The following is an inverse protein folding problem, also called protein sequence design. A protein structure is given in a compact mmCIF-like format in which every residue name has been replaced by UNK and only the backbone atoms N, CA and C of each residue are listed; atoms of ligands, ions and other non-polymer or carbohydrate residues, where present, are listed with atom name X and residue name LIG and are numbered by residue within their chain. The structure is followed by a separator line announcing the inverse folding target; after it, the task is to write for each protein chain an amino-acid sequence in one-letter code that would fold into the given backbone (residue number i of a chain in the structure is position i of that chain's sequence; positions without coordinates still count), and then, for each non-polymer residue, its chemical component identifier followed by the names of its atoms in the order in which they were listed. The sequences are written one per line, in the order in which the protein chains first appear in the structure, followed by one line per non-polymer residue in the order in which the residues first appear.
data_IF_133390169015
#
_entry.id   IF_133390169015
#
_cell.length_a   1.000
_cell.length_b   1.000
_cell.length_c   1.000
_cell.angle_alpha   90.00
_cell.angle_beta   90.00
_cell.angle_gamma   90.00
#
_symmetry.space_group_name_H-M   'P 1'
#
loop_
_entity.id
_entity.type
_entity.pdbx_description
1 polymer ?
#
# COMPACT_ATOMS: atom_id res chain seq x y z
N UNK A 1 -6.63 -25.54 15.91
CA UNK A 1 -6.30 -25.63 14.77
C UNK A 1 -7.80 -26.57 14.19
N UNK A 2 -8.66 -25.82 13.05
CA UNK A 2 -9.92 -26.59 13.42
C UNK A 2 -9.75 -27.49 12.06
N UNK A 3 -10.10 -28.71 12.17
CA UNK A 3 -10.13 -29.87 11.07
C UNK A 3 -10.94 -29.49 9.85
N UNK A 4 -11.83 -29.13 10.12
CA UNK A 4 -12.88 -28.99 8.74
C UNK A 4 -12.37 -27.44 7.80
N UNK A 5 -11.77 -26.58 8.52
CA UNK A 5 -11.03 -25.95 7.59
C UNK A 5 -10.14 -25.76 7.23
N UNK A 6 -9.08 -27.04 8.15
CA UNK A 6 -7.70 -27.24 7.45
C UNK A 6 -8.35 -28.43 5.93
N UNK A 7 -9.24 -29.34 5.82
CA UNK A 7 -8.98 -29.81 4.98
C UNK A 7 -10.06 -29.41 4.05
N UNK A 8 -10.69 -28.01 3.99
CA UNK A 8 -10.99 -27.34 2.54
C UNK A 8 -10.23 -26.53 2.42
N UNK A 9 -8.99 -25.81 3.07
CA UNK A 9 -7.67 -25.22 2.83
C UNK A 9 -7.04 -26.22 2.19
N UNK A 10 -6.74 -27.45 2.32
CA UNK A 10 -5.98 -28.54 1.73
C UNK A 10 -6.60 -29.05 0.17
N UNK A 11 -7.88 -29.40 0.45
CA UNK A 11 -8.48 -29.57 -1.27
C UNK A 11 -8.16 -28.32 -2.17
N UNK A 12 -8.23 -27.05 -1.50
CA UNK A 12 -7.95 -25.96 -2.31
C UNK A 12 -6.64 -25.93 -2.64
N UNK A 13 -5.95 -25.37 -1.73
CA UNK A 13 -4.40 -25.95 -2.53
C UNK A 13 -3.86 -27.18 -3.05
N UNK A 14 -4.20 -28.34 -2.71
CA UNK A 14 -3.96 -29.40 -3.88
C UNK A 14 -4.93 -28.80 -5.02
N UNK A 15 -6.28 -27.92 -5.90
CA UNK A 15 -6.52 -27.96 -6.78
C UNK A 15 -6.20 -26.64 -7.67
N UNK A 16 -5.19 -26.22 -6.87
CA UNK A 16 -4.22 -25.41 -7.15
C UNK A 16 -4.63 -23.75 -7.32
N UNK A 17 -5.30 -23.81 -6.06
CA UNK A 17 -5.50 -21.94 -5.75
C UNK A 17 -3.93 -21.68 -4.72
N UNK A 18 -4.09 -20.67 -5.05
CA UNK A 18 -2.54 -19.57 -4.12
C UNK A 18 -3.23 -19.42 -2.71
N UNK A 19 -2.14 -19.52 -1.57
CA UNK A 19 -2.53 -19.24 -0.43
C UNK A 19 -3.40 -17.91 -0.37
N UNK A 20 -3.16 -17.00 -1.25
CA UNK A 20 -3.64 -15.81 -1.40
C UNK A 20 -4.80 -15.84 -2.29
N UNK A 21 -5.36 -16.56 -2.71
CA UNK A 21 -6.73 -16.78 -3.61
C UNK A 21 -7.86 -17.25 -2.48
N UNK A 22 -7.25 -18.62 -1.67
CA UNK A 22 -7.92 -19.18 -0.71
C UNK A 22 -7.99 -18.14 0.17
N UNK A 23 -6.89 -17.52 0.78
CA UNK A 23 -7.80 -16.19 1.93
C UNK A 23 -8.83 -14.88 1.51
N UNK A 24 -8.58 -14.90 0.19
CA UNK A 24 -9.46 -13.97 -0.64
C UNK A 24 -11.22 -14.61 -0.93
N UNK A 25 -11.19 -16.26 -0.94
CA UNK A 25 -12.71 -16.57 -1.43
C UNK A 25 -13.16 -16.98 0.49
N UNK A 26 -12.24 -16.83 1.21
CA UNK A 26 -12.82 -17.28 2.57
C UNK A 26 -13.11 -16.15 2.97
N UNK A 27 -12.66 -15.03 2.85
CA UNK A 27 -13.03 -13.48 3.75
C UNK A 27 -11.31 -13.47 4.71
N UNK A 28 -10.22 -14.32 4.33
CA UNK A 28 -9.68 -14.30 5.71
C UNK A 28 -8.08 -13.56 5.13
N UNK A 29 -7.61 -12.95 6.33
CA UNK A 29 -6.20 -12.78 5.80
C UNK A 29 -5.31 -14.12 5.87
N UNK A 30 -4.20 -13.54 4.54
CA UNK A 30 -2.92 -14.99 4.39
C UNK A 30 -2.47 -15.61 6.18
N UNK A 31 -2.37 -14.38 6.54
CA UNK A 31 -1.62 -14.75 8.01
C UNK A 31 -2.70 -15.36 8.73
N UNK A 32 -4.17 -15.41 8.79
CA UNK A 32 -4.85 -16.48 9.35
C UNK A 32 -4.57 -17.70 8.97
N UNK A 33 -4.30 -18.01 8.25
CA UNK A 33 -3.84 -19.43 7.59
C UNK A 33 -2.34 -19.79 8.50
N UNK A 34 -1.30 -18.60 8.34
CA UNK A 34 0.16 -19.30 8.60
C UNK A 34 0.06 -19.02 10.00
N UNK A 35 -0.69 -18.26 11.05
CA UNK A 35 -0.98 -18.03 12.45
C UNK A 35 -1.01 -19.03 13.06
N UNK A 36 -2.36 -19.97 12.52
CA UNK A 36 -3.05 -21.02 12.72
C UNK A 36 -2.16 -22.74 12.57
N UNK A 37 -0.89 -22.28 11.57
CA UNK A 37 -0.68 -23.47 11.15
C UNK A 37 -0.66 -24.98 10.26
N UNK A 38 -1.92 -23.95 9.52
CA UNK A 38 -2.70 -24.57 8.21
C UNK A 38 -1.52 -25.02 7.19
N UNK A 39 -0.62 -23.53 6.73
CA UNK A 39 0.40 -23.70 6.10
C UNK A 39 1.48 -24.73 6.51
N UNK A 40 1.82 -25.14 7.77
CA UNK A 40 2.97 -25.68 8.11
C UNK A 40 2.47 -26.77 8.20
N UNK A 41 1.29 -27.47 8.52
CA UNK A 41 0.51 -28.62 8.38
C UNK A 41 0.87 -29.19 6.98
N UNK A 42 0.35 -28.18 5.71
CA UNK A 42 0.56 -28.99 4.70
C UNK A 42 1.54 -29.02 3.78
N UNK A 43 2.47 -28.45 4.22
CA UNK A 43 4.01 -28.53 3.54
C UNK A 43 4.67 -29.58 4.48
N UNK A 44 4.10 -30.16 5.81
CA UNK A 44 4.50 -31.44 6.11
C UNK A 44 4.12 -32.64 5.61
N UNK A 45 2.46 -32.34 5.59
CA UNK A 45 1.78 -33.52 4.63
C UNK A 45 2.25 -33.61 3.26
N UNK A 46 2.12 -32.45 2.62
CA UNK A 46 2.70 -32.37 1.12
C UNK A 46 4.43 -32.01 0.68
N UNK A 47 5.39 -32.48 0.83
CA UNK A 47 6.51 -31.63 0.88
C UNK A 47 6.90 -30.90 -0.47
N UNK A 48 6.39 -32.29 -1.28
CA UNK A 48 6.54 -32.24 -2.73
C UNK A 48 5.76 -31.14 -4.06
N UNK A 49 4.43 -30.58 -2.79
CA UNK A 49 3.84 -29.82 -3.53
C UNK A 49 4.42 -28.14 -3.72
N UNK A 50 4.37 -28.19 -5.26
CA UNK A 50 4.78 -26.64 -5.79
C UNK A 50 4.38 -25.47 -5.25
N UNK A 51 5.50 -24.72 -4.45
CA UNK A 51 4.40 -23.55 -3.85
C UNK A 51 3.76 -22.54 -4.57
N UNK A 52 2.81 -22.59 -4.86
CA UNK A 52 1.98 -21.72 -5.73
C UNK A 52 1.62 -20.11 -4.75
N UNK A 53 2.63 -19.83 -4.74
CA UNK A 53 3.10 -18.49 -4.01
C UNK A 53 2.73 -17.89 -5.09
N UNK A 54 1.67 -16.73 -5.18
CA UNK A 54 0.76 -16.07 -5.98
C UNK A 54 1.92 -14.95 -6.33
N UNK A 55 2.44 -14.68 -8.10
CA UNK A 55 3.00 -13.92 -8.40
C UNK A 55 4.20 -13.51 -7.87
N UNK A 56 5.46 -13.77 -7.03
CA UNK A 56 6.60 -13.05 -7.29
C UNK A 56 7.06 -13.11 -8.70
N UNK A 57 6.74 -12.22 -9.63
CA UNK A 57 7.72 -11.85 -10.13
C UNK A 57 8.71 -11.26 -9.84
N UNK A 58 10.00 -11.80 -9.49
CA UNK A 58 11.36 -12.22 -9.41
C UNK A 58 11.77 -13.63 -9.71
N UNK A 59 11.69 -13.93 -10.87
CA UNK A 59 12.46 -14.94 -11.70
C UNK A 59 13.72 -13.98 -12.11
N UNK A 60 14.48 -13.87 -11.04
CA UNK A 60 15.72 -14.08 -11.09
C UNK A 60 16.09 -15.27 -10.16
N UNK A 61 17.05 -16.18 -11.60
CA UNK A 61 17.38 -17.19 -11.24
C UNK A 61 18.29 -17.46 -9.39
N UNK A 62 17.73 -18.22 -8.65
CA UNK A 62 18.26 -18.49 -7.76
C UNK A 62 20.09 -19.57 -7.99
N UNK A 63 20.77 -18.70 -8.63
CA UNK A 63 21.54 -18.75 -8.23
C UNK A 63 22.06 -18.81 -7.13
N UNK A 64 22.19 -19.82 -6.45
CA UNK A 64 22.13 -20.15 -4.89
C UNK A 64 22.60 -18.85 -4.13
N UNK A 65 22.69 -17.74 -3.45
CA UNK A 65 23.52 -16.92 -3.04
C UNK A 65 23.91 -17.67 -1.80
N UNK A 66 24.92 -18.31 -2.21
CA UNK A 66 25.43 -19.12 -0.51
C UNK A 66 25.83 -17.98 0.27
N UNK A 67 25.31 -17.67 1.25
CA UNK A 67 25.34 -16.38 2.50
C UNK A 67 26.76 -16.47 3.20
N UNK A 68 27.37 -15.67 1.96
CA UNK A 68 29.19 -15.26 1.80
C UNK A 68 29.12 -14.55 3.82
N UNK A 69 29.74 -15.77 4.34
CA UNK A 69 30.23 -15.20 5.64
C UNK A 69 31.41 -15.05 6.04
N UNK A 70 32.27 -14.46 4.50
CA UNK A 70 33.43 -14.42 4.58
C UNK A 70 33.91 -13.28 5.08
N UNK A 71 35.15 -13.21 5.57
CA UNK A 71 36.05 -11.62 5.52
C UNK A 71 35.92 -10.55 4.79
N UNK A 72 35.69 -9.69 5.08
CA UNK A 72 35.11 -8.63 4.38
C UNK A 72 37.10 -8.26 3.32
N UNK A 73 37.16 -8.27 2.53
CA UNK A 73 38.08 -8.41 1.41
C UNK A 73 38.47 -7.20 1.07
N UNK A 74 39.95 -6.73 1.37
CA UNK A 74 40.40 -5.44 1.52
C UNK A 74 40.47 -4.82 0.37
N UNK A 75 41.25 -5.32 -0.80
CA UNK A 75 40.63 -5.02 -2.25
C UNK A 75 40.04 -5.07 -2.85
N UNK A 76 38.71 -5.87 -2.56
CA UNK A 76 37.28 -5.73 -3.21
C UNK A 76 36.70 -4.66 -2.84
N UNK A 77 36.92 -4.30 -1.65
CA UNK A 77 36.14 -3.63 -0.57
C UNK A 77 36.57 -1.78 -1.22
N UNK A 78 37.98 -1.65 -1.73
CA UNK A 78 38.40 -0.46 -2.60
C UNK A 78 37.97 -0.25 -4.00
N UNK A 79 37.92 -1.52 -4.43
CA UNK A 79 36.64 -1.26 -5.97
C UNK A 79 35.73 -0.93 -5.71
N UNK A 80 34.83 -1.44 -4.99
CA UNK A 80 33.48 -0.87 -4.35
C UNK A 80 33.61 0.04 -3.75
N UNK A 81 33.79 0.70 -3.11
CA UNK A 81 33.98 2.01 -2.53
C UNK A 81 34.16 3.15 -3.62
N UNK A 82 35.44 2.65 -4.71
CA UNK A 82 35.43 3.71 -6.08
C UNK A 82 34.91 4.24 -6.80
N UNK A 83 33.52 2.83 -7.16
CA UNK A 83 32.43 2.71 -7.74
C UNK A 83 31.56 3.26 -7.23
N UNK A 84 30.91 3.11 -5.63
CA UNK A 84 30.09 3.77 -4.88
C UNK A 84 30.16 5.60 -4.91
N UNK A 85 31.52 6.00 -5.00
CA UNK A 85 32.32 7.14 -4.61
C UNK A 85 31.53 7.49 -6.44
N UNK A 86 32.02 7.09 -7.57
CA UNK A 86 31.99 7.27 -8.50
C UNK A 86 30.36 7.49 -9.17
N UNK A 87 29.18 7.14 -8.07
CA UNK A 87 27.56 7.24 -8.20
C UNK A 87 27.28 5.97 -8.56
N UNK A 88 27.61 5.30 -8.67
CA UNK A 88 27.43 3.55 -8.92
C UNK A 88 26.38 3.09 -8.03
N UNK A 89 24.83 2.75 -8.70
CA UNK A 89 23.89 2.01 -7.74
C UNK A 89 24.72 0.58 -7.30
N UNK A 90 24.14 -0.16 -5.98
CA UNK A 90 25.04 -1.54 -5.52
C UNK A 90 23.93 -2.62 -7.01
N UNK A 91 23.07 -1.93 -7.50
CA UNK A 91 22.52 -2.60 -8.46
C UNK A 91 23.31 -3.44 -9.88
N UNK A 92 23.98 -1.62 -10.17
CA UNK A 92 25.13 -1.64 -11.46
C UNK A 92 26.69 -2.53 -10.88
N UNK A 93 26.79 -2.51 -9.27
CA UNK A 93 27.95 -3.08 -9.24
C UNK A 93 27.62 -4.22 -8.56
N UNK A 94 26.18 -4.66 -8.38
CA UNK A 94 26.41 -6.49 -8.52
C UNK A 94 26.22 -7.03 -10.37
N UNK A 95 25.34 -6.19 -10.91
CA UNK A 95 25.13 -7.05 -12.17
C UNK A 95 26.62 -6.90 -12.85
N UNK A 96 27.63 -5.98 -12.44
CA UNK A 96 29.03 -6.38 -13.51
C UNK A 96 29.50 -7.46 -12.60
N UNK A 97 29.52 -8.21 -11.67
CA UNK A 97 30.50 -9.19 -11.25
C UNK A 97 29.63 -10.67 -10.34
N UNK A 98 28.74 -10.64 -11.09
CA UNK A 98 28.10 -12.21 -10.85
C UNK A 98 27.98 -12.10 -8.74
N UNK A 99 28.01 -11.32 -8.37
CA UNK A 99 27.85 -11.22 -7.13
C UNK A 99 26.62 -10.68 -6.86
N UNK A 100 25.67 -11.50 -5.93
CA UNK A 100 24.10 -11.08 -6.41
C UNK A 100 24.37 -10.15 -5.02
N UNK A 101 23.47 -9.16 -4.99
CA UNK A 101 23.51 -7.87 -3.85
C UNK A 101 23.44 -8.15 -2.48
N UNK A 102 22.89 -9.87 -2.02
CA UNK A 102 23.31 -10.17 -0.49
C UNK A 102 24.82 -9.93 -0.41
N UNK A 103 25.57 -10.94 -1.49
CA UNK A 103 27.08 -10.82 -0.90
C UNK A 103 27.55 -9.51 -0.46
N UNK A 104 27.38 -7.93 -1.26
CA UNK A 104 27.82 -6.77 -0.41
C UNK A 104 27.17 -6.10 1.26
N UNK A 105 26.02 -6.54 0.91
CA UNK A 105 25.31 -6.56 2.37
C UNK A 105 25.47 -7.24 3.48
N UNK A 106 25.62 -8.57 3.33
CA UNK A 106 25.92 -9.35 4.10
C UNK A 106 27.37 -9.59 4.35
N UNK A 107 28.05 -9.19 3.60
CA UNK A 107 29.63 -9.39 3.31
C UNK A 107 30.25 -8.28 4.48
N UNK A 108 28.99 -6.84 4.50
CA UNK A 108 29.47 -5.92 5.83
C UNK A 108 30.44 -4.32 4.89
N UNK A 109 30.32 -4.75 3.29
CA UNK A 109 31.32 -4.24 2.24
C UNK A 109 30.23 -2.78 2.31
N UNK A 110 28.79 -2.75 2.06
CA UNK A 110 27.86 -1.71 2.15
C UNK A 110 27.95 -0.80 4.27
N UNK A 111 27.87 -1.79 4.88
CA UNK A 111 27.96 -1.28 6.54
C UNK A 111 29.23 -0.30 6.70
N UNK A 112 30.70 -0.65 5.91
CA UNK A 112 31.87 -0.42 6.22
C UNK A 112 31.31 1.21 5.28
N UNK A 113 31.45 1.22 4.14
CA UNK A 113 30.91 2.46 3.45
C UNK A 113 29.89 3.48 4.00
N UNK A 114 28.97 2.81 4.57
CA UNK A 114 28.28 4.15 4.93
C UNK A 114 28.59 4.62 6.27
N UNK A 115 29.83 4.04 6.76
CA UNK A 115 30.45 4.45 8.64
C UNK A 115 31.39 5.59 7.63
N UNK A 116 32.34 5.07 6.70
CA UNK A 116 33.16 5.66 5.98
C UNK A 116 33.03 7.15 5.13
N UNK A 117 31.50 7.43 4.73
CA UNK A 117 31.17 7.70 3.69
C UNK A 117 29.44 7.88 4.39
N UNK A 118 29.24 8.22 5.70
CA UNK A 118 28.41 9.04 5.78
C UNK A 118 27.69 10.03 5.18
N UNK A 119 28.09 10.85 4.18
CA UNK A 119 27.25 11.98 2.92
C UNK A 119 26.61 11.25 2.30
N UNK A 120 27.60 9.98 1.57
CA UNK A 120 27.37 9.26 0.57
C UNK A 120 26.25 7.88 0.73
N UNK A 121 25.51 7.98 2.52
CA UNK A 121 24.24 7.07 3.16
C UNK A 121 22.89 7.33 2.40
N UNK A 122 22.83 8.49 2.09
CA UNK A 122 21.21 8.95 0.99
C UNK A 122 21.52 9.19 0.03
N UNK A 123 22.45 8.65 -0.83
CA UNK A 123 22.70 9.12 -2.40
C UNK A 123 21.43 8.34 -2.85
N UNK A 124 20.76 7.37 -2.59
CA UNK A 124 19.50 6.82 -2.75
C UNK A 124 18.63 8.05 -2.53
N UNK A 125 18.85 8.76 -1.62
CA UNK A 125 17.66 9.71 -1.64
C UNK A 125 17.74 11.16 -2.52
N UNK A 126 19.67 11.34 -2.68
CA UNK A 126 20.09 12.50 -3.25
C UNK A 126 19.42 12.60 -5.37
N UNK A 127 20.05 10.88 -5.55
CA UNK A 127 19.40 11.44 -6.88
C UNK A 127 18.83 10.98 -6.94
N UNK A 128 17.27 11.03 -6.49
CA UNK A 128 15.65 11.18 -6.50
C UNK A 128 14.98 12.75 -6.44
N UNK A 129 16.07 13.32 -6.58
CA UNK A 129 15.41 14.91 -5.73
C UNK A 129 15.86 15.98 -6.40
N UNK A 130 15.76 16.11 -7.64
CA UNK A 130 15.01 17.17 -8.87
C UNK A 130 14.01 17.86 -8.51
N UNK A 131 12.93 17.08 -7.66
CA UNK A 131 12.03 17.44 -7.65
C UNK A 131 11.24 17.49 -6.18
N UNK A 132 11.45 18.74 -5.96
CA UNK A 132 11.43 19.22 -4.29
C UNK A 132 9.92 18.28 -3.71
N UNK A 133 10.26 17.28 -3.18
CA UNK A 133 9.54 16.02 -2.54
C UNK A 133 8.34 17.13 -1.58
N UNK A 134 7.07 17.05 -2.10
CA UNK A 134 6.13 17.47 -1.01
C UNK A 134 5.91 16.42 0.29
N UNK A 135 6.01 16.81 1.31
CA UNK A 135 5.80 16.43 2.80
C UNK A 135 4.64 16.10 2.36
N UNK A 136 4.31 15.06 3.44
CA UNK A 136 2.81 13.88 4.04
C UNK A 136 1.77 14.97 3.84
N UNK A 137 1.65 16.38 4.62
CA UNK A 137 0.88 17.29 5.04
C UNK A 137 0.80 18.10 3.79
N UNK A 138 1.81 18.37 3.14
CA UNK A 138 1.85 19.20 1.63
C UNK A 138 1.16 18.40 0.28
N UNK A 139 1.27 17.10 0.54
CA UNK A 139 0.50 16.38 -0.26
C UNK A 139 -1.10 16.31 0.11
N UNK A 140 -1.58 16.16 1.37
CA UNK A 140 -2.41 16.12 1.67
C UNK A 140 -3.51 17.52 1.48
N UNK A 141 -2.67 18.52 2.08
CA UNK A 141 -3.46 19.62 1.39
C UNK A 141 -3.94 19.76 -0.03
N UNK A 142 -2.81 19.85 -1.03
CA UNK A 142 -3.09 19.53 -2.33
C UNK A 142 -4.05 18.62 -3.07
N UNK A 143 -4.30 17.45 -2.10
CA UNK A 143 -5.39 16.47 -2.31
C UNK A 143 -6.64 17.15 -2.26
N UNK A 144 -6.44 17.65 -0.84
CA UNK A 144 -7.84 18.12 -0.78
C UNK A 144 -8.14 19.67 -1.58
N UNK A 145 -7.22 20.28 -2.14
CA UNK A 145 -7.99 21.55 -2.76
C UNK A 145 -8.24 21.01 -3.99
N UNK A 146 -7.48 19.84 -4.51
CA UNK A 146 -8.13 19.41 -5.95
C UNK A 146 -8.77 18.35 -6.16
N UNK A 147 -9.27 17.56 -4.71
CA UNK A 147 -10.66 17.25 -4.39
C UNK A 147 -11.52 17.72 -4.14
N UNK A 148 -11.37 19.36 -3.60
CA UNK A 148 -12.80 20.30 -3.64
C UNK A 148 -13.04 20.88 -5.15
N UNK A 149 -12.14 20.51 -6.07
CA UNK A 149 -12.29 21.04 -7.28
C UNK A 149 -13.08 19.94 -8.12
N UNK A 150 -12.79 18.52 -8.09
CA UNK A 150 -13.80 17.96 -8.05
C UNK A 150 -13.29 16.63 -8.74
N UNK A 151 -12.17 16.76 -8.98
CA UNK A 151 -10.90 16.05 -9.50
C UNK A 151 -10.88 14.53 -8.54
N UNK A 152 -10.66 13.00 -9.91
CA UNK A 152 -11.01 12.16 -9.27
C UNK A 152 -9.45 11.92 -8.43
N UNK A 153 -9.10 10.67 -7.60
CA UNK A 153 -8.28 10.13 -7.44
C UNK A 153 -6.94 10.47 -8.30
N UNK A 154 -7.13 9.39 -9.12
CA UNK A 154 -6.44 8.95 -10.17
C UNK A 154 -5.91 10.36 -11.19
N UNK A 155 -6.74 11.28 -11.30
CA UNK A 155 -6.27 12.54 -11.53
C UNK A 155 -5.53 13.40 -10.53
N UNK A 156 -6.06 13.11 -9.15
CA UNK A 156 -4.66 14.14 -8.30
C UNK A 156 -3.43 13.19 -7.94
N UNK A 157 -3.18 11.92 -8.55
CA UNK A 157 -2.37 11.29 -8.13
C UNK A 157 -0.91 11.14 -9.53
N UNK A 158 -2.16 12.15 -10.60
CA UNK A 158 -1.11 12.23 -12.05
C UNK A 158 -0.68 13.75 -11.63
N UNK A 159 -1.45 14.60 -11.30
CA UNK A 159 -1.09 15.98 -10.64
C UNK A 159 0.17 16.22 -9.66
N UNK A 160 -0.10 15.19 -9.53
CA UNK A 160 1.38 15.11 -7.80
C UNK A 160 2.41 14.38 -7.99
N UNK A 161 2.20 14.03 -9.38
CA UNK A 161 3.04 12.42 -9.66
C UNK A 161 3.54 11.74 -8.51
N UNK A 162 2.68 11.31 -8.30
CA UNK A 162 2.57 10.03 -6.99
C UNK A 162 1.61 8.94 -7.72
N UNK A 163 2.24 7.37 -6.74
CA UNK A 163 1.19 6.72 -7.30
C UNK A 163 -0.08 6.53 -6.21
N UNK A 164 -0.82 6.04 -7.16
CA UNK A 164 -2.28 6.09 -6.50
C UNK A 164 -2.02 5.39 -5.18
N UNK A 165 -1.60 4.35 -4.93
CA UNK A 165 -1.35 3.50 -3.50
C UNK A 165 -0.79 4.56 -2.95
N UNK A 166 -0.03 5.27 -3.01
CA UNK A 166 1.05 5.75 -1.96
C UNK A 166 0.03 7.48 -1.28
N UNK A 167 -0.77 7.49 -2.78
CA UNK A 167 -1.55 8.30 -2.55
C UNK A 167 -2.86 8.37 -1.47
N UNK A 168 -3.20 7.28 -1.51
CA UNK A 168 -4.26 6.73 -0.83
C UNK A 168 -3.76 6.52 0.88
N UNK A 169 -2.87 5.78 0.62
CA UNK A 169 -2.49 5.63 2.08
C UNK A 169 -2.06 7.33 3.13
N UNK A 170 -1.12 8.27 2.62
CA UNK A 170 -0.99 9.15 2.62
C UNK A 170 -2.67 10.01 3.27
N UNK A 171 -3.92 9.89 2.28
CA UNK A 171 -5.00 10.43 2.84
C UNK A 171 -5.69 9.62 3.82
N UNK A 172 -5.56 8.20 3.87
CA UNK A 172 -5.91 7.30 5.08
C UNK A 172 -5.65 8.02 6.38
N UNK A 173 -4.41 7.78 6.48
CA UNK A 173 -3.81 7.98 7.79
C UNK A 173 -3.62 9.25 8.04
N UNK A 174 -3.35 10.85 7.20
CA UNK A 174 -3.56 11.99 7.36
C UNK A 174 -5.38 12.24 8.16
N UNK A 175 -6.05 11.45 7.45
CA UNK A 175 -7.95 11.45 7.76
C UNK A 175 -7.43 10.86 8.98
N UNK A 176 -7.17 9.92 9.48
CA UNK A 176 -7.17 9.05 10.73
C UNK A 176 -6.83 10.39 11.84
N UNK A 177 -5.38 10.17 11.39
CA UNK A 177 -4.67 11.30 12.65
C UNK A 177 -5.12 12.49 12.24
N UNK A 178 -6.07 12.90 12.06
CA UNK A 178 -6.84 14.50 12.17
C UNK A 178 -8.08 13.99 12.57
N UNK A 179 -8.58 12.81 13.10
CA UNK A 179 -9.97 12.49 13.96
C UNK A 179 -10.95 13.10 12.58
N UNK A 180 -10.86 12.99 11.44
CA UNK A 180 -12.01 13.44 10.73
C UNK A 180 -12.43 11.93 10.34
N UNK A 181 -13.29 11.29 10.05
CA UNK A 181 -14.39 10.47 9.77
C UNK A 181 -15.11 11.48 8.14
N UNK A 182 -14.01 10.55 7.47
CA UNK A 182 -14.03 10.91 5.78
C UNK A 182 -15.54 11.35 5.34
N UNK A 183 -15.34 13.12 5.96
CA UNK A 183 -17.29 13.17 5.13
C UNK A 183 -17.07 13.37 3.40
N UNK A 184 -18.09 12.96 3.12
CA UNK A 184 -18.14 13.09 0.95
C UNK A 184 -18.71 13.95 0.82
N UNK A 185 -18.01 15.19 0.66
CA UNK A 185 -18.95 16.84 0.51
C UNK A 185 -19.00 16.68 -0.89
N UNK A 186 -18.84 15.58 -1.65
CA UNK A 186 -19.68 15.55 -3.13
C UNK A 186 -21.15 16.03 -3.05
N UNK A 187 -22.40 15.53 -2.06
CA UNK A 187 -23.61 16.20 -2.08
C UNK A 187 -23.38 17.42 -1.80
N UNK A 188 -22.67 18.00 -0.57
CA UNK A 188 -22.74 18.96 -0.24
C UNK A 188 -22.52 20.20 -1.23
N UNK A 189 -21.60 20.33 -2.00
CA UNK A 189 -20.68 20.41 -3.28
C UNK A 189 -22.29 20.83 -4.23
N UNK A 190 -23.03 19.73 -4.48
CA UNK A 190 -23.68 19.60 -5.50
C UNK A 190 -24.85 20.55 -4.88
N UNK A 191 -25.20 20.05 -3.73
CA UNK A 191 -26.68 21.11 -3.26
C UNK A 191 -26.10 23.23 -3.15
N UNK A 192 -24.72 23.17 -2.62
CA UNK A 192 -24.12 24.26 -3.07
C UNK A 192 -24.37 25.05 -4.28
N UNK A 193 -24.30 23.75 -5.76
CA UNK A 193 -24.22 24.75 -6.79
C UNK A 193 -25.33 24.37 -7.75
N UNK A 194 -26.52 23.84 -6.93
CA UNK A 194 -28.03 24.06 -7.39
C UNK A 194 -28.78 25.19 -7.29
N UNK A 195 -28.98 26.04 -8.34
CA UNK A 195 -29.78 27.53 -8.65
C UNK A 195 -30.94 27.80 -7.96
N UNK A 196 -31.80 26.58 -7.68
CA UNK A 196 -32.86 26.78 -6.49
C UNK A 196 -32.93 26.09 -5.44
N UNK A 197 -33.68 26.64 -4.29
CA UNK A 197 -33.91 26.09 -2.86
C UNK A 197 -34.99 24.34 -3.58
N UNK A 198 -35.72 24.28 -4.22
CA UNK A 198 -36.55 23.24 -5.01
C UNK A 198 -34.96 22.24 -5.01
N UNK A 199 -34.27 22.25 -6.26
CA UNK A 199 -33.76 21.60 -6.61
C UNK A 199 -32.26 21.03 -5.46
N UNK A 200 -31.86 22.43 -4.58
CA UNK A 200 -31.21 21.92 -3.17
C UNK A 200 -32.22 21.10 -2.88
N UNK A 201 -33.17 20.86 -2.33
CA UNK A 201 -33.75 19.85 -1.25
C UNK A 201 -34.05 18.72 -2.26
N UNK A 202 -34.18 18.80 -3.33
CA UNK A 202 -34.52 17.39 -4.07
C UNK A 202 -33.01 16.45 -4.15
N UNK A 203 -32.15 17.15 -4.02
CA UNK A 203 -30.57 16.29 -3.89
C UNK A 203 -30.38 15.55 -2.93
N UNK A 204 -31.26 16.50 -1.19
CA UNK A 204 -30.70 16.32 -0.27
C UNK A 204 -31.62 14.80 -0.08
N UNK A 205 -33.15 15.41 -0.66
CA UNK A 205 -33.91 14.12 -0.50
C UNK A 205 -33.58 12.68 -1.23
N UNK A 206 -33.43 12.54 -2.64
CA UNK A 206 -32.68 11.88 -3.25
C UNK A 206 -31.85 11.00 -2.75
N UNK A 207 -30.90 11.71 -2.09
CA UNK A 207 -29.44 11.21 -1.02
C UNK A 207 -30.22 10.03 0.14
N UNK A 208 -31.19 11.09 0.62
CA UNK A 208 -31.76 10.43 1.81
C UNK A 208 -32.27 9.27 1.02
N UNK A 209 -33.11 9.37 0.63
CA UNK A 209 -34.18 7.66 0.66
C UNK A 209 -32.90 6.56 -0.10
N UNK A 210 -32.31 6.94 -1.15
CA UNK A 210 -31.08 5.81 -0.88
C UNK A 210 -30.17 5.31 -0.24
N UNK A 211 -30.22 6.44 1.41
CA UNK A 211 -29.63 6.09 2.39
C UNK A 211 -30.29 5.08 3.23
N UNK A 212 -31.57 5.23 3.46
CA UNK A 212 -32.44 4.78 4.08
C UNK A 212 -32.99 3.50 3.96
N UNK A 213 -33.07 3.05 2.36
CA UNK A 213 -33.16 1.71 1.68
C UNK A 213 -32.11 0.90 2.40
N UNK A 214 -30.52 1.54 2.16
CA UNK A 214 -29.65 0.33 2.72
C UNK A 214 -29.76 -0.25 4.10
N UNK A 215 -30.50 0.78 5.04
CA UNK A 215 -30.46 0.61 6.58
C UNK A 215 -31.54 0.34 7.21
N UNK A 216 -32.81 0.64 6.58
CA UNK A 216 -34.20 0.39 6.70
C UNK A 216 -35.27 1.47 6.47
N UNK A 217 -36.51 1.69 7.18
CA UNK A 217 -37.28 2.70 7.00
C UNK A 217 -37.08 4.22 7.85
N UNK A 218 -36.26 4.69 8.51
CA UNK A 218 -35.85 5.65 8.82
C UNK A 218 -34.57 6.02 8.96
N UNK A 219 -34.02 7.55 8.79
CA UNK A 219 -32.41 7.55 9.51
C UNK A 219 -31.73 7.25 10.68
N UNK A 220 -32.92 7.25 11.84
CA UNK A 220 -32.63 6.45 12.81
C UNK A 220 -32.20 4.85 12.91
N UNK A 221 -32.50 4.07 11.59
CA UNK A 221 -31.56 2.84 11.08
C UNK A 221 -30.63 2.86 11.03
N UNK A 222 -29.93 3.95 10.56
CA UNK A 222 -28.55 4.36 9.97
C UNK A 222 -27.58 4.75 11.30
N UNK A 223 -26.58 3.69 11.03
CA UNK A 223 -25.77 3.69 12.25
C UNK A 223 -24.81 5.02 11.95
N UNK A 224 -24.73 5.92 13.71
CA UNK A 224 -23.48 7.25 13.60
C UNK A 224 -22.49 7.16 13.03
N UNK A 225 -21.84 5.82 13.05
CA UNK A 225 -20.55 5.76 12.07
C UNK A 225 -20.26 5.80 10.78
N UNK A 226 -21.58 5.72 9.65
CA UNK A 226 -21.90 6.04 8.69
C UNK A 226 -21.42 7.38 8.12
N UNK A 227 -20.56 6.72 6.71
CA UNK A 227 -19.66 7.85 6.38
C UNK A 227 -20.72 8.83 5.38
N UNK A 228 -22.05 8.45 5.43
CA UNK A 228 -23.07 8.52 4.07
C UNK A 228 -23.86 9.63 5.08
N UNK A 229 -23.98 9.28 6.66
CA UNK A 229 -25.22 9.91 6.89
C UNK A 229 -24.08 11.37 7.10
N UNK A 230 -22.96 11.45 7.67
CA UNK A 230 -22.19 12.92 8.13
C UNK A 230 -21.97 13.45 6.43
N UNK A 231 -22.40 12.76 5.33
CA UNK A 231 -22.53 13.78 4.28
C UNK A 231 -23.79 14.45 3.83
N UNK A 232 -24.95 13.95 4.61
CA UNK A 232 -26.24 14.19 4.44
C UNK A 232 -26.07 15.73 5.35
N UNK A 233 -25.24 15.23 6.75
CA UNK A 233 -25.47 16.63 7.60
C UNK A 233 -24.83 17.88 6.86
N UNK A 234 -23.47 17.37 7.10
CA UNK A 234 -22.87 18.29 5.67
C UNK A 234 -23.71 19.34 4.89
N UNK A 235 -24.47 18.71 3.83
CA UNK A 235 -25.17 19.02 3.14
C UNK A 235 -26.36 19.82 3.52
N UNK A 236 -26.93 19.33 4.38
CA UNK A 236 -28.25 20.04 5.36
C UNK A 236 -27.66 21.68 5.55
N UNK A 237 -26.52 21.63 6.68
CA UNK A 237 -25.77 22.81 6.99
C UNK A 237 -25.87 23.71 5.60
N UNK A 238 -25.12 23.42 4.49
CA UNK A 238 -25.24 24.15 3.18
C UNK A 238 -26.72 25.18 2.81
N UNK A 239 -27.74 24.60 3.28
CA UNK A 239 -29.02 25.11 3.16
C UNK A 239 -29.40 26.42 3.61
N UNK A 240 -28.66 27.02 4.55
CA UNK A 240 -28.67 28.40 5.23
C UNK A 240 -28.60 29.01 4.29
#
# INVERSE_FOLDING_TARGET
MNELIYKQFEKDRLSGMTLRDIATQYSHGTDYYIRNGYVERFNDEHPDFPELRGRRAHDYEVTSARTYRGKLDEEEYRVFEERRLAGESIDDISRNRNRGKGYYYQGGYVRRFNREHPEMRNHRAKTFNKNKRLTAIQVYDKYIDYHRQGLSIFEIAKKLNMEVAALRQIVTKKSYEAGLAYADHSLANAVMRAKSRKAKLSLIHEFRIELIADYGKTLMDVPDEEPRLLALQLANQTLK
#
